data_IF_064170223848
#
_entry.id   IF_064170223848
#
_cell.length_a   1.000
_cell.length_b   1.000
_cell.length_c   1.000
_cell.angle_alpha   90.00
_cell.angle_beta   90.00
_cell.angle_gamma   90.00
#
_symmetry.space_group_name_H-M   'P 1'
#
loop_
_entity.id
_entity.type
_entity.pdbx_description
1 polymer ?
#
# COMPACT_ATOMS: atom_id res chain seq x y z
N UNK A 1 -15.66 37.66 -12.03
CA UNK A 1 -14.23 37.12 -11.11
C UNK A 1 -14.36 35.79 -11.58
N UNK A 2 -12.78 35.20 -11.75
CA UNK A 2 -12.30 33.76 -12.18
C UNK A 2 -12.79 33.22 -10.97
N UNK A 3 -13.95 32.10 -11.05
CA UNK A 3 -14.16 30.79 -10.71
C UNK A 3 -12.64 30.27 -9.99
N UNK A 4 -11.79 30.39 -9.39
CA UNK A 4 -10.87 29.76 -9.44
C UNK A 4 -11.14 27.87 -8.78
N UNK A 5 -10.69 26.96 -9.37
CA UNK A 5 -10.84 25.83 -8.17
C UNK A 5 -10.08 25.47 -7.22
N UNK A 6 -10.79 25.16 -6.26
CA UNK A 6 -10.03 24.79 -4.82
C UNK A 6 -9.73 22.97 -4.71
N UNK A 7 -8.50 22.34 -4.54
CA UNK A 7 -7.82 21.65 -3.98
C UNK A 7 -8.80 21.26 -2.48
N UNK A 8 -9.38 20.22 -2.26
CA UNK A 8 -9.60 19.69 -1.07
C UNK A 8 -9.07 18.28 -0.78
N UNK A 9 -8.78 17.54 0.11
CA UNK A 9 -7.91 16.61 0.30
C UNK A 9 -9.55 16.22 1.58
N UNK A 10 -10.00 14.75 0.93
CA UNK A 10 -11.12 13.80 1.68
C UNK A 10 -10.40 12.44 2.39
N UNK A 11 -10.93 12.11 3.29
CA UNK A 11 -10.30 10.81 3.81
C UNK A 11 -11.20 10.02 4.23
N UNK A 12 -12.45 10.51 4.23
CA UNK A 12 -13.45 9.73 4.76
C UNK A 12 -14.90 9.04 4.11
N UNK A 13 -16.17 9.87 4.83
CA UNK A 13 -16.89 9.77 3.93
C UNK A 13 -17.19 10.13 2.38
N UNK A 14 -16.61 11.33 2.32
CA UNK A 14 -16.60 11.76 1.21
C UNK A 14 -15.61 11.06 -0.02
N UNK A 15 -15.07 10.06 0.36
CA UNK A 15 -14.05 9.75 -1.15
C UNK A 15 -15.04 8.76 -1.47
N UNK A 16 -14.56 8.60 -3.13
CA UNK A 16 -14.99 8.28 -3.75
C UNK A 16 -15.93 6.37 -3.44
N UNK A 17 -16.99 5.71 -3.48
CA UNK A 17 -17.63 4.43 -3.58
C UNK A 17 -18.08 4.55 -1.56
N UNK A 18 -18.30 6.14 -0.99
CA UNK A 18 -18.10 6.34 0.44
C UNK A 18 -19.71 6.92 0.29
N UNK A 19 -20.51 6.97 1.06
CA UNK A 19 -21.81 7.93 1.66
C UNK A 19 -22.10 9.24 1.41
N UNK A 20 -20.85 9.84 1.48
CA UNK A 20 -21.24 11.61 1.36
C UNK A 20 -20.10 11.85 -0.24
N UNK A 21 -20.28 11.53 -0.93
CA UNK A 21 -19.44 11.24 -2.31
C UNK A 21 -19.86 12.44 -3.16
N UNK A 22 -21.13 12.18 -3.33
CA UNK A 22 -22.18 12.78 -4.00
C UNK A 22 -21.90 13.98 -3.79
N UNK A 23 -21.39 15.22 -2.52
CA UNK A 23 -21.35 16.13 -2.26
C UNK A 23 -20.14 17.03 -3.16
N UNK A 24 -19.14 16.02 -3.68
CA UNK A 24 -18.50 16.82 -4.20
C UNK A 24 -18.86 17.34 -5.70
N UNK A 25 -20.01 17.02 -6.10
CA UNK A 25 -20.91 17.20 -7.40
C UNK A 25 -20.26 17.10 -8.75
N UNK A 26 -19.71 15.39 -8.64
CA UNK A 26 -18.78 15.33 -9.79
C UNK A 26 -17.46 16.06 -10.00
N UNK A 27 -16.81 16.85 -8.80
CA UNK A 27 -15.26 17.10 -9.03
C UNK A 27 -14.34 16.44 -9.31
N UNK A 28 -13.00 17.06 -10.42
CA UNK A 28 -12.17 15.95 -10.70
C UNK A 28 -11.21 15.50 -9.90
N UNK A 29 -11.11 14.61 -9.48
CA UNK A 29 -10.29 13.33 -9.00
C UNK A 29 -8.63 14.22 -9.51
N UNK A 30 -8.01 14.27 -8.29
CA UNK A 30 -6.46 14.55 -9.11
C UNK A 30 -5.50 13.22 -8.29
N UNK A 31 -6.30 12.51 -7.78
CA UNK A 31 -5.21 11.08 -7.05
C UNK A 31 -5.37 11.25 -6.11
N UNK A 32 -4.59 10.10 -5.38
CA UNK A 32 -4.73 9.95 -4.12
C UNK A 32 -3.59 10.41 -3.38
N UNK A 33 -3.91 10.64 -2.03
CA UNK A 33 -3.06 11.96 -1.60
C UNK A 33 -2.69 10.78 0.11
N UNK A 34 -1.55 11.41 0.83
CA UNK A 34 -1.66 11.14 2.42
C UNK A 34 -1.46 12.53 3.35
N UNK A 35 -1.96 12.42 4.44
CA UNK A 35 -1.89 14.00 5.24
C UNK A 35 -0.71 13.16 6.27
N UNK A 36 0.10 13.74 6.43
CA UNK A 36 1.09 13.61 7.62
C UNK A 36 0.60 14.14 8.66
N UNK A 37 1.37 13.55 9.63
CA UNK A 37 0.82 14.76 11.44
C UNK A 37 -0.66 14.25 11.74
N UNK A 38 -1.18 13.31 11.23
CA UNK A 38 -2.40 13.59 11.47
C UNK A 38 -2.65 11.82 11.91
N UNK A 39 -4.17 11.72 12.69
CA UNK A 39 -4.84 10.42 13.31
C UNK A 39 -6.21 10.75 12.69
N UNK A 40 -6.85 9.45 11.93
CA UNK A 40 -8.23 9.15 12.07
C UNK A 40 -8.78 7.98 12.87
N UNK A 41 -9.97 8.95 13.43
CA UNK A 41 -10.57 7.87 14.49
C UNK A 41 -11.88 7.43 13.92
N UNK A 42 -12.26 6.56 14.36
CA UNK A 42 -13.95 5.79 14.00
C UNK A 42 -14.94 6.34 15.06
N UNK A 43 -15.77 6.80 14.20
CA UNK A 43 -17.02 7.75 14.92
C UNK A 43 -18.26 6.49 14.97
N UNK A 44 -17.77 5.77 14.43
CA UNK A 44 -19.07 4.70 13.89
C UNK A 44 -19.41 5.12 12.34
N UNK A 45 -20.80 5.86 12.13
CA UNK A 45 -21.18 5.90 10.80
C UNK A 45 -20.03 7.29 9.85
N UNK A 46 -18.79 7.64 10.31
CA UNK A 46 -17.99 8.80 9.46
C UNK A 46 -16.89 8.55 10.24
N UNK A 47 -15.67 8.84 9.95
CA UNK A 47 -14.30 9.34 10.41
C UNK A 47 -13.81 10.36 10.81
N UNK A 48 -12.93 10.77 11.76
CA UNK A 48 -12.54 11.97 11.78
C UNK A 48 -11.40 12.19 12.46
N UNK A 49 -10.51 13.05 11.56
CA UNK A 49 -9.07 13.61 11.48
C UNK A 49 -8.62 14.30 12.56
N UNK A 50 -7.88 13.88 13.36
CA UNK A 50 -7.41 15.08 14.27
C UNK A 50 -5.91 15.26 14.31
N UNK A 51 -5.19 16.32 14.56
CA UNK A 51 -3.91 16.68 14.09
C UNK A 51 -3.09 15.46 15.42
N UNK A 52 -2.38 15.17 15.22
CA UNK A 52 -1.15 14.49 16.11
C UNK A 52 -0.58 15.42 16.70
N UNK A 53 -0.59 15.37 18.54
CA UNK A 53 0.27 15.81 18.97
C UNK A 53 1.51 15.67 18.86
N UNK A 54 2.55 16.57 18.70
CA UNK A 54 3.93 16.45 18.90
C UNK A 54 4.23 15.68 20.34
N UNK A 55 5.30 14.55 19.33
CA UNK A 55 5.28 13.60 20.24
C UNK A 55 6.99 14.55 21.27
N UNK A 56 7.11 14.51 22.36
CA UNK A 56 8.07 14.53 23.37
C UNK A 56 9.33 14.08 22.60
N UNK A 57 10.22 14.61 22.84
CA UNK A 57 11.51 14.00 21.34
C UNK A 57 12.43 13.10 22.51
N UNK A 58 11.90 11.69 22.19
CA UNK A 58 12.80 10.51 22.56
C UNK A 58 11.35 9.29 22.77
N UNK A 59 9.82 10.03 22.62
CA UNK A 59 9.29 8.78 23.06
C UNK A 59 8.38 7.95 22.15
N UNK A 60 8.70 8.52 20.66
CA UNK A 60 7.92 8.24 19.73
C UNK A 60 8.78 7.22 19.04
N UNK A 61 8.44 6.05 19.10
CA UNK A 61 9.02 4.63 18.44
C UNK A 61 7.80 4.53 17.34
N UNK A 62 8.66 4.62 15.97
CA UNK A 62 7.66 4.48 14.46
C UNK A 62 7.70 5.95 13.80
N UNK A 63 7.27 5.73 12.55
CA UNK A 63 6.86 7.01 11.92
C UNK A 63 5.71 7.79 12.13
N UNK A 64 5.90 9.52 11.78
CA UNK A 64 5.02 10.16 11.75
C UNK A 64 3.58 9.37 11.77
N UNK A 65 2.63 9.60 12.40
CA UNK A 65 1.21 9.15 11.38
C UNK A 65 0.44 9.55 10.57
N UNK A 66 0.11 8.85 9.82
CA UNK A 66 -0.66 9.40 8.50
C UNK A 66 -1.65 8.62 8.14
N UNK A 67 -2.68 9.59 7.30
CA UNK A 67 -3.95 9.51 7.27
C UNK A 67 -4.08 8.96 5.76
N UNK A 68 -4.59 8.23 4.79
CA UNK A 68 -5.15 8.20 3.44
C UNK A 68 -5.96 8.90 3.19
N UNK A 69 -5.94 9.28 1.68
CA UNK A 69 -7.41 9.57 1.20
C UNK A 69 -7.05 10.10 -0.12
N UNK A 70 -7.71 11.41 -1.04
CA UNK A 70 -8.26 11.51 -2.36
C UNK A 70 -8.22 12.66 -1.96
N UNK A 71 -7.27 13.68 -2.88
CA UNK A 71 -7.26 14.95 -3.84
C UNK A 71 -8.01 15.15 -4.35
N UNK A 72 -9.17 16.23 -4.38
CA UNK A 72 -10.24 16.88 -5.92
C UNK A 72 -9.70 17.98 -6.08
N UNK A 73 -9.91 18.58 -7.28
CA UNK A 73 -10.65 19.86 -7.23
C UNK A 73 -11.67 20.43 -7.53
N UNK A 74 -12.63 21.06 -6.82
CA UNK A 74 -13.98 21.84 -6.74
C UNK A 74 -14.15 23.22 -6.65
N UNK A 75 -15.20 23.74 -7.26
CA UNK A 75 -15.69 24.98 -7.34
C UNK A 75 -16.03 25.82 -5.82
N UNK A 76 -16.22 26.60 -5.92
CA UNK A 76 -16.52 27.50 -4.61
C UNK A 76 -17.86 27.60 -3.74
N UNK A 77 -18.50 27.22 -4.72
CA UNK A 77 -20.09 26.92 -4.44
C UNK A 77 -19.65 24.84 -3.88
N UNK A 78 -19.09 24.24 -4.54
CA UNK A 78 -19.05 23.14 -3.50
C UNK A 78 -18.31 23.49 -2.13
N UNK A 79 -17.19 23.86 -2.53
CA UNK A 79 -16.64 23.86 -1.31
C UNK A 79 -17.28 24.51 0.15
N UNK A 80 -18.20 25.71 -0.39
CA UNK A 80 -19.39 26.22 0.94
C UNK A 80 -20.24 25.27 1.19
N UNK A 81 -20.58 24.03 0.22
CA UNK A 81 -21.43 23.30 0.60
C UNK A 81 -20.96 21.65 1.25
N UNK A 82 -19.66 22.17 1.33
CA UNK A 82 -18.84 20.95 2.62
C UNK A 82 -18.89 21.75 3.89
N UNK A 83 -18.73 23.17 3.51
CA UNK A 83 -18.65 23.42 4.95
C UNK A 83 -19.94 23.52 5.87
N UNK A 84 -21.25 23.55 5.05
CA UNK A 84 -22.22 23.27 5.99
C UNK A 84 -22.75 21.65 5.94
N UNK A 85 -22.37 20.56 5.14
CA UNK A 85 -21.94 19.19 5.73
C UNK A 85 -21.54 18.77 6.79
N UNK A 86 -19.99 19.73 7.13
CA UNK A 86 -19.39 19.18 8.00
C UNK A 86 -19.34 20.27 9.30
N UNK A 87 -20.45 20.54 9.52
CA UNK A 87 -20.88 21.95 10.17
C UNK A 87 -19.48 23.04 10.70
N UNK A 88 -18.82 23.48 9.80
CA UNK A 88 -17.37 24.61 9.95
C UNK A 88 -18.56 25.61 10.88
N UNK A 89 -18.18 26.27 11.82
CA UNK A 89 -16.35 25.71 12.82
C UNK A 89 -16.87 24.91 13.74
N UNK A 90 -18.10 24.01 14.06
CA UNK A 90 -18.45 23.71 15.67
C UNK A 90 -17.93 22.13 15.72
N UNK A 91 -17.89 20.95 14.30
CA UNK A 91 -17.80 19.79 14.42
C UNK A 91 -16.68 19.73 13.95
N UNK A 92 -16.47 20.39 12.87
CA UNK A 92 -14.88 20.56 12.19
C UNK A 92 -14.08 21.68 12.23
N UNK A 93 -13.47 22.10 11.91
CA UNK A 93 -12.62 23.14 11.26
C UNK A 93 -11.88 22.75 9.77
N UNK A 94 -11.66 23.59 8.67
CA UNK A 94 -10.45 23.34 7.49
C UNK A 94 -9.65 24.40 7.72
N UNK A 95 -8.93 23.62 7.35
CA UNK A 95 -7.29 24.04 7.32
C UNK A 95 -6.61 23.56 5.82
N UNK A 96 -5.77 24.90 5.67
CA UNK A 96 -5.06 24.42 4.50
C UNK A 96 -3.82 23.98 5.25
N UNK A 97 -3.43 22.65 4.38
CA UNK A 97 -2.58 21.96 4.97
C UNK A 97 -1.70 21.36 3.64
N UNK A 98 -0.50 21.67 4.08
CA UNK A 98 0.61 20.70 3.16
C UNK A 98 0.47 19.32 3.13
N UNK A 99 0.00 18.25 2.10
CA UNK A 99 -0.06 16.75 2.01
C UNK A 99 1.16 16.22 1.86
N UNK A 100 1.21 15.28 2.04
CA UNK A 100 3.02 14.45 2.03
C UNK A 100 3.63 14.73 0.53
N UNK A 101 2.93 14.70 -0.27
CA UNK A 101 3.51 14.92 -1.75
C UNK A 101 3.99 16.61 -1.88
N UNK A 102 3.66 17.58 -1.01
CA UNK A 102 3.89 18.54 -0.90
C UNK A 102 2.96 19.50 -1.70
N UNK A 103 1.84 19.16 -2.07
CA UNK A 103 0.58 19.82 -2.30
C UNK A 103 -0.27 20.45 -1.43
N UNK A 104 -0.74 21.52 -1.31
CA UNK A 104 -1.62 22.00 -0.66
C UNK A 104 -2.78 21.79 -0.61
N UNK A 105 -3.83 21.81 0.19
CA UNK A 105 -5.11 20.89 0.49
C UNK A 105 -6.21 22.15 1.32
N UNK A 106 -7.41 22.16 1.53
CA UNK A 106 -8.57 22.27 2.47
C UNK A 106 -8.44 21.06 3.47
N UNK A 107 -8.49 20.75 4.13
CA UNK A 107 -8.72 19.89 4.96
C UNK A 107 -9.31 20.26 6.21
N UNK A 108 -10.40 18.93 6.02
CA UNK A 108 -11.13 19.32 7.22
C UNK A 108 -11.00 18.43 8.40
N UNK A 109 -10.32 18.82 9.92
CA UNK A 109 -9.84 18.55 10.80
C UNK A 109 -10.97 19.01 12.06
N UNK A 110 -11.35 17.54 13.11
CA UNK A 110 -11.95 17.65 13.99
C UNK A 110 -11.29 18.35 15.41
N UNK A 111 -11.96 18.18 16.75
CA UNK A 111 -11.09 18.43 17.93
C UNK A 111 -10.90 16.86 18.32
N UNK A 112 -9.65 17.03 19.49
CA UNK A 112 -8.87 16.04 19.65
C UNK A 112 -10.35 15.45 20.95
N UNK A 113 -10.86 16.22 21.75
CA UNK A 113 -12.07 16.17 22.82
C UNK A 113 -12.85 15.69 22.11
N UNK A 114 -13.28 15.59 20.68
CA UNK A 114 -14.33 14.81 20.37
C UNK A 114 -14.24 13.28 19.84
N UNK A 115 -12.87 13.25 19.63
CA UNK A 115 -12.13 11.44 19.77
C UNK A 115 -11.82 10.98 21.13
N UNK A 116 -11.86 11.34 22.09
CA UNK A 116 -11.35 11.16 23.21
C UNK A 116 -11.47 9.52 23.61
N UNK A 117 -12.68 8.82 23.32
CA UNK A 117 -12.97 7.15 23.52
C UNK A 117 -13.21 6.86 22.51
N UNK A 118 -12.83 7.18 21.19
CA UNK A 118 -13.41 6.85 19.44
C UNK A 118 -11.78 6.12 19.34
N UNK A 119 -11.59 4.67 18.60
CA UNK A 119 -10.55 3.92 18.50
C UNK A 119 -10.08 4.56 16.89
N UNK A 120 -9.11 4.02 16.60
CA UNK A 120 -8.32 4.44 15.28
C UNK A 120 -8.76 3.87 13.94
N UNK A 121 -8.72 4.44 12.99
CA UNK A 121 -9.40 3.76 11.86
C UNK A 121 -8.02 2.92 11.26
N UNK A 122 -8.18 1.51 11.35
CA UNK A 122 -7.16 0.40 10.87
C UNK A 122 -6.69 1.03 9.66
N UNK A 123 -5.19 1.13 9.79
CA UNK A 123 -4.24 1.37 8.54
C UNK A 123 -4.26 2.66 8.35
N UNK A 124 -5.51 3.62 9.18
CA UNK A 124 -6.00 5.24 8.84
C UNK A 124 -6.22 5.45 6.95
N UNK A 125 -7.06 4.50 6.59
CA UNK A 125 -7.92 4.29 5.46
C UNK A 125 -9.20 3.77 5.99
N UNK A 126 -10.23 4.88 5.26
CA UNK A 126 -11.64 4.68 5.69
C UNK A 126 -11.76 3.89 4.44
N UNK A 127 -12.98 2.82 4.54
CA UNK A 127 -13.76 2.35 3.64
C UNK A 127 -12.51 1.83 3.00
N UNK A 128 -11.47 1.39 2.73
CA UNK A 128 -10.47 0.67 2.14
C UNK A 128 -9.32 0.10 2.47
N UNK A 129 -8.38 -1.03 2.28
CA UNK A 129 -7.38 -1.45 3.24
C UNK A 129 -6.02 -1.19 1.95
N UNK A 130 -4.98 -0.77 2.45
CA UNK A 130 -3.86 -0.92 1.65
C UNK A 130 -3.32 -2.02 1.87
N UNK A 131 -2.83 -2.52 0.66
CA UNK A 131 -2.13 -3.63 0.02
C UNK A 131 -0.79 -4.02 -0.61
N UNK A 132 0.35 -3.81 0.23
CA UNK A 132 1.51 -4.56 -0.24
C UNK A 132 1.47 -5.27 -1.22
N UNK A 133 1.75 -5.61 -2.33
CA UNK A 133 1.55 -6.58 -3.51
C UNK A 133 3.27 -6.68 -4.14
N UNK A 134 3.72 -7.74 -4.28
CA UNK A 134 4.98 -7.79 -4.19
C UNK A 134 5.59 -9.40 -4.71
N UNK A 135 4.14 -9.55 -5.96
CA UNK A 135 4.01 -11.51 -6.16
C UNK A 135 3.15 -10.77 -7.95
N UNK A 136 2.38 -12.02 -8.66
CA UNK A 136 1.93 -11.77 -9.52
C UNK A 136 0.67 -10.20 -9.80
N UNK A 137 0.19 -10.09 -8.63
CA UNK A 137 -0.83 -8.80 -8.48
C UNK A 137 0.19 -7.83 -8.84
N UNK A 138 1.60 -7.82 -9.21
CA UNK A 138 2.13 -6.34 -9.44
C UNK A 138 1.64 -6.06 -11.10
N UNK A 139 1.27 -7.20 -11.69
CA UNK A 139 0.44 -7.04 -12.90
C UNK A 139 -0.96 -6.24 -12.89
N UNK A 140 -0.76 -5.09 -13.55
CA UNK A 140 -2.43 -4.77 -13.62
C UNK A 140 -3.32 -5.50 -14.24
N UNK A 141 -3.01 -6.14 -15.11
CA UNK A 141 -4.30 -6.99 -15.70
C UNK A 141 -4.69 -8.26 -14.70
N UNK A 142 -4.02 -8.79 -13.93
CA UNK A 142 -4.16 -9.85 -13.56
C UNK A 142 -4.83 -9.53 -11.71
N UNK A 143 -4.42 -8.01 -11.36
CA UNK A 143 -5.14 -6.95 -10.07
C UNK A 143 -6.29 -6.65 -10.81
N UNK A 144 -6.34 -6.32 -11.66
CA UNK A 144 -7.73 -5.47 -11.72
C UNK A 144 -8.80 -7.05 -11.96
N UNK A 145 -8.71 -7.68 -12.79
CA UNK A 145 -9.45 -8.90 -12.98
C UNK A 145 -9.75 -9.73 -11.45
N UNK A 146 -8.75 -10.04 -10.28
CA UNK A 146 -9.31 -10.53 -9.34
C UNK A 146 -9.73 -9.51 -8.31
N UNK A 147 -10.20 -7.99 -8.82
CA UNK A 147 -10.33 -6.65 -7.73
C UNK A 147 -11.15 -5.33 -8.96
N UNK A 148 -12.15 -6.01 -8.92
CA UNK A 148 -12.96 -5.65 -9.71
C UNK A 148 -12.87 -3.88 -9.15
N UNK A 149 -13.19 -3.90 -8.40
CA UNK A 149 -13.31 -2.19 -8.06
C UNK A 149 -11.88 -1.45 -7.22
N UNK A 150 -10.62 -2.08 -8.06
CA UNK A 150 -9.53 -1.44 -8.17
C UNK A 150 -9.36 -0.08 -8.79
N UNK A 151 -9.05 0.88 -8.79
CA UNK A 151 -9.06 1.82 -9.54
C UNK A 151 -7.76 2.64 -10.21
N UNK A 152 -6.91 1.23 -10.47
CA UNK A 152 -5.61 1.29 -11.56
C UNK A 152 -4.87 2.01 -10.50
N UNK A 153 -4.68 2.30 -9.61
CA UNK A 153 -3.85 3.17 -8.39
C UNK A 153 -2.81 2.16 -7.99
N UNK A 154 -1.59 2.36 -8.14
CA UNK A 154 -0.64 2.13 -7.16
C UNK A 154 0.90 2.82 -6.42
N UNK A 155 1.20 2.71 -5.43
CA UNK A 155 2.45 3.41 -5.03
C UNK A 155 3.55 2.60 -4.87
N UNK A 156 4.26 2.71 -5.80
CA UNK A 156 5.97 1.71 -5.22
C UNK A 156 6.42 1.95 -4.18
N UNK A 157 6.86 1.19 -3.17
CA UNK A 157 7.04 1.11 -1.95
C UNK A 157 7.98 -0.19 -1.48
N UNK A 158 8.73 0.51 -0.90
CA UNK A 158 10.26 -0.59 -0.30
C UNK A 158 9.57 -1.15 1.22
N UNK A 159 10.35 -2.84 1.52
CA UNK A 159 9.36 -3.28 2.56
C UNK A 159 11.17 -3.72 3.79
N UNK A 160 12.05 -2.62 3.93
CA UNK A 160 13.21 -3.08 4.33
C UNK A 160 13.24 -4.28 5.65
N UNK A 161 14.21 -5.13 5.14
CA UNK A 161 13.97 -6.31 6.41
C UNK A 161 13.50 -7.62 5.86
N UNK A 162 13.23 -7.81 4.85
CA UNK A 162 12.16 -8.54 4.41
C UNK A 162 13.07 -9.49 2.76
N UNK A 163 13.25 -10.55 3.18
CA UNK A 163 13.68 -11.40 1.92
C UNK A 163 12.63 -11.66 0.56
N UNK A 164 12.82 -11.37 -0.94
CA UNK A 164 11.90 -11.96 -1.83
C UNK A 164 12.63 -12.71 -2.24
N UNK A 165 11.66 -14.03 -2.84
CA UNK A 165 12.23 -15.25 -3.79
C UNK A 165 10.93 -16.25 -4.15
N UNK A 166 11.36 -16.44 -5.11
CA UNK A 166 10.55 -18.04 -5.24
C UNK A 166 10.23 -19.10 -4.50
N UNK A 167 9.63 -18.87 -2.83
CA UNK A 167 9.85 -20.05 -2.45
C UNK A 167 8.83 -20.54 -2.09
N UNK A 168 6.98 -19.92 -2.37
CA UNK A 168 5.94 -20.40 -2.14
C UNK A 168 5.71 -21.60 -3.20
N UNK A 169 5.16 -22.44 -2.57
CA UNK A 169 4.56 -23.66 -3.23
C UNK A 169 3.70 -23.75 -3.98
N UNK A 170 3.44 -24.08 -4.97
CA UNK A 170 2.32 -24.10 -6.00
C UNK A 170 1.63 -25.57 -5.95
N UNK A 171 -0.08 -25.49 -5.93
CA UNK A 171 -0.53 -26.22 -5.62
C UNK A 171 -0.43 -26.78 -7.55
N UNK A 172 0.05 -27.97 -7.17
CA UNK A 172 -0.24 -28.73 -8.80
C UNK A 172 -1.34 -29.07 -9.45
N UNK A 173 -1.66 -28.37 -10.19
CA UNK A 173 -2.70 -28.41 -11.12
C UNK A 173 -2.18 -29.30 -12.21
N UNK A 174 -2.97 -30.51 -12.58
CA UNK A 174 -3.85 -31.69 -13.29
C UNK A 174 -2.03 -32.44 -13.94
N UNK A 175 -2.18 -33.36 -14.58
CA UNK A 175 -0.89 -34.47 -15.20
C UNK A 175 0.55 -33.28 -15.80
N UNK A 176 1.17 -34.03 -15.52
CA UNK A 176 2.21 -32.91 -15.81
C UNK A 176 3.12 -31.73 -15.25
N UNK A 177 2.13 -31.34 -13.72
CA UNK A 177 2.67 -30.50 -13.03
C UNK A 177 3.96 -30.52 -12.68
N UNK A 178 4.74 -29.17 -12.76
CA UNK A 178 6.06 -29.28 -12.37
C UNK A 178 6.12 -29.05 -10.50
N UNK A 179 6.95 -30.59 -9.75
CA UNK A 179 6.87 -30.26 -8.51
C UNK A 179 7.78 -29.19 -8.11
N UNK A 180 8.62 -28.40 -8.80
CA UNK A 180 9.17 -27.43 -8.55
C UNK A 180 8.36 -26.15 -8.85
N UNK A 181 7.35 -26.22 -9.08
CA UNK A 181 6.36 -24.87 -9.56
C UNK A 181 6.13 -23.80 -8.33
N UNK A 182 7.10 -22.53 -7.81
CA UNK A 182 6.44 -21.80 -7.11
C UNK A 182 6.27 -20.45 -7.40
N UNK A 183 5.75 -20.14 -6.51
CA UNK A 183 4.77 -18.54 -6.65
C UNK A 183 6.17 -17.76 -5.14
N UNK A 184 6.07 -16.52 -5.72
CA UNK A 184 6.61 -15.48 -5.00
C UNK A 184 6.17 -15.30 -3.36
N UNK A 185 7.19 -15.76 -2.74
CA UNK A 185 7.14 -15.39 -1.03
C UNK A 185 7.85 -13.91 -0.58
N UNK A 186 7.56 -13.45 -0.07
CA UNK A 186 8.65 -12.67 1.57
C UNK A 186 9.08 -13.44 2.67
N UNK A 187 10.21 -13.51 3.19
CA UNK A 187 10.07 -13.45 4.85
C UNK A 187 11.34 -12.41 5.67
N UNK A 188 11.24 -12.03 6.31
CA UNK A 188 11.72 -11.54 7.52
C UNK A 188 13.46 -11.80 7.30
N UNK A 189 14.22 -11.35 6.67
CA UNK A 189 15.70 -11.58 6.68
C UNK A 189 16.14 -9.93 6.73
N UNK A 190 17.09 -9.73 8.14
CA UNK A 190 17.74 -7.91 8.42
C UNK A 190 18.66 -7.82 7.45
N UNK A 191 18.71 -6.47 6.70
CA UNK A 191 19.45 -6.19 5.90
C UNK A 191 18.91 -6.25 4.01
N UNK A 192 18.00 -7.37 4.01
CA UNK A 192 17.43 -7.18 2.59
C UNK A 192 16.14 -6.32 2.55
N UNK A 193 15.95 -5.92 0.87
CA UNK A 193 14.60 -5.10 1.30
C UNK A 193 13.96 -5.90 -0.21
N UNK A 194 12.42 -5.52 0.05
CA UNK A 194 11.71 -6.11 -0.88
C UNK A 194 11.11 -5.15 -1.41
N UNK A 195 10.73 -4.80 -3.07
CA UNK A 195 10.32 -3.93 -3.21
C UNK A 195 8.80 -4.37 -3.94
N UNK A 196 7.96 -3.08 -3.57
CA UNK A 196 6.21 -3.79 -4.00
C UNK A 196 5.24 -2.88 -4.70
N UNK A 197 4.46 -2.92 -4.68
CA UNK A 197 3.19 -1.71 -4.62
C UNK A 197 2.40 -1.98 -4.26
N UNK A 198 1.46 -0.62 -3.82
CA UNK A 198 0.42 -0.42 -2.47
C UNK A 198 -0.46 0.17 -3.59
N UNK A 199 -1.89 -1.22 -3.49
CA UNK A 199 -3.06 -0.34 -3.98
C UNK A 199 -4.11 -0.72 -2.83
N UNK A 200 -5.52 0.48 -2.63
CA UNK A 200 -6.29 0.81 -2.23
C UNK A 200 -7.04 -0.30 -2.72
N UNK A 201 -7.87 -1.35 -1.82
CA UNK A 201 -8.65 -2.47 -2.20
C UNK A 201 -9.88 -2.18 -1.09
N UNK A 202 -11.43 -2.07 -1.61
CA UNK A 202 -12.67 -1.86 -0.68
C UNK A 202 -12.60 -3.23 -0.32
N UNK A 203 -13.49 -3.39 0.55
CA UNK A 203 -13.62 -4.44 1.09
C UNK A 203 -14.22 -5.36 0.44
N UNK A 204 -14.64 -5.66 -0.52
CA UNK A 204 -15.27 -6.57 -1.31
C UNK A 204 -13.84 -7.34 -2.40
N UNK A 205 -13.24 -6.38 -2.95
CA UNK A 205 -12.09 -6.98 -3.80
C UNK A 205 -10.93 -7.22 -2.62
N UNK A 206 -10.74 -6.81 -1.21
CA UNK A 206 -9.88 -7.73 -0.01
C UNK A 206 -10.58 -8.75 0.00
N UNK A 207 -11.77 -9.17 0.35
CA UNK A 207 -12.09 -10.24 0.28
C UNK A 207 -12.14 -11.99 -0.92
N UNK A 208 -11.88 -10.72 -1.96
CA UNK A 208 -11.89 -11.66 -3.17
C UNK A 208 -10.35 -11.74 -3.31
N UNK A 209 -9.44 -10.85 -3.06
CA UNK A 209 -7.80 -11.19 -2.84
C UNK A 209 -7.47 -11.94 -2.02
N UNK A 210 -8.33 -12.52 -0.48
CA UNK A 210 -7.38 -13.41 0.57
C UNK A 210 -7.85 -14.71 0.15
N UNK A 211 -9.35 -14.75 -0.72
CA UNK A 211 -9.69 -16.11 -1.43
C UNK A 211 -8.79 -16.38 -2.61
N UNK A 212 -8.24 -15.88 -2.97
CA UNK A 212 -7.08 -15.62 -4.55
C UNK A 212 -5.77 -15.75 -3.64
N UNK A 213 -5.51 -15.42 -2.72
CA UNK A 213 -4.14 -16.13 -1.92
C UNK A 213 -3.90 -17.35 -1.02
N UNK A 214 -5.69 -17.82 -0.45
CA UNK A 214 -5.82 -18.88 -0.28
C UNK A 214 -5.97 -18.63 1.07
N UNK A 215 -5.94 -18.03 1.79
CA UNK A 215 -5.66 -17.46 3.29
C UNK A 215 -6.77 -18.53 4.21
N UNK A 216 -8.05 -18.49 4.06
CA UNK A 216 -8.66 -18.98 4.70
C UNK A 216 -8.13 -21.36 4.87
N UNK A 217 -7.34 -21.55 3.74
CA UNK A 217 -6.65 -22.51 3.43
C UNK A 217 -5.31 -22.77 3.99
N UNK A 218 -5.15 -21.71 4.32
CA UNK A 218 -3.53 -21.29 4.71
C UNK A 218 -2.37 -21.35 3.97
N UNK A 219 -2.26 -21.24 2.41
CA UNK A 219 -1.37 -20.61 1.60
C UNK A 219 -0.88 -19.67 2.25
N UNK A 220 -1.47 -18.79 2.41
CA UNK A 220 -0.49 -17.39 2.97
C UNK A 220 -1.48 -17.07 4.07
N UNK A 221 -0.59 -16.43 4.93
CA UNK A 221 -1.42 -15.48 6.07
C UNK A 221 -1.34 -13.92 5.48
N UNK A 222 -2.59 -13.19 5.94
CA UNK A 222 -1.98 -11.49 5.81
C UNK A 222 -1.33 -11.45 6.82
N UNK A 223 -0.53 -10.52 6.62
CA UNK A 223 0.54 -9.73 7.48
C UNK A 223 0.69 -8.22 7.71
N UNK A 224 0.93 -7.04 8.44
CA UNK A 224 1.20 -6.15 8.46
C UNK A 224 2.35 -5.87 8.92
N UNK A 225 2.75 -4.85 7.15
CA UNK A 225 4.58 -4.64 7.44
C UNK A 225 4.41 -3.04 7.72
N UNK A 226 5.40 -2.35 7.60
CA UNK A 226 5.61 -1.16 7.31
C UNK A 226 6.21 -0.13 6.52
N UNK A 227 5.35 0.00 5.30
CA UNK A 227 6.18 0.08 4.15
C UNK A 227 6.89 1.70 3.84
N UNK A 228 8.07 1.84 3.28
CA UNK A 228 8.63 3.12 2.65
C UNK A 228 8.43 3.81 1.46
N UNK A 229 7.55 4.83 0.89
CA UNK A 229 7.80 5.16 -0.23
C UNK A 229 8.87 5.02 -0.99
N UNK A 230 8.88 5.21 -2.29
CA UNK A 230 10.08 5.65 -2.95
C UNK A 230 9.82 7.63 -3.21
N UNK A 231 11.06 8.00 -2.85
CA UNK A 231 11.37 9.40 -2.97
C UNK A 231 11.47 9.56 -4.74
N UNK A 232 11.46 9.40 -5.27
CA UNK A 232 11.36 9.39 -7.00
C UNK A 232 10.79 10.92 -7.38
N UNK A 233 9.69 10.61 -6.75
CA UNK A 233 8.11 11.73 -6.43
C UNK A 233 7.99 12.39 -5.40
N UNK A 234 8.41 12.23 -4.57
CA UNK A 234 8.00 13.16 -3.11
C UNK A 234 9.34 13.68 -2.68
N UNK A 235 9.50 14.39 -1.43
CA UNK A 235 10.30 15.26 -0.88
C UNK A 235 11.08 14.69 0.53
N UNK A 236 10.00 13.98 0.50
CA UNK A 236 10.38 13.12 1.54
C UNK A 236 9.91 12.01 1.77
N UNK A 237 10.61 10.35 2.21
CA UNK A 237 9.81 9.38 2.40
C UNK A 237 8.87 9.35 3.38
N UNK A 238 7.72 9.09 3.12
CA UNK A 238 6.58 8.53 3.63
C UNK A 238 6.88 6.83 4.27
N UNK A 239 6.32 6.46 5.46
CA UNK A 239 5.71 5.46 6.25
C UNK A 239 4.59 4.90 6.85
N UNK A 240 4.27 4.11 6.34
CA UNK A 240 3.13 3.33 6.77
C UNK A 240 3.01 2.05 6.81
N UNK A 241 1.53 1.60 7.37
CA UNK A 241 1.14 -0.02 7.73
C UNK A 241 0.44 0.06 6.40
N UNK A 242 0.81 -1.06 5.61
CA UNK A 242 0.14 -2.02 4.84
C UNK A 242 -0.25 -3.50 4.96
N UNK A 243 -1.10 -3.80 4.90
CA UNK A 243 -1.61 -5.32 4.53
C UNK A 243 -0.92 -5.80 3.58
N UNK A 244 -0.50 -7.18 3.52
CA UNK A 244 0.21 -8.32 2.38
C UNK A 244 0.10 -9.84 3.07
N UNK A 245 0.47 -10.63 1.91
CA UNK A 245 0.31 -11.91 2.38
C UNK A 245 1.93 -12.71 2.18
N UNK A 246 1.96 -13.67 3.86
CA UNK A 246 3.26 -14.37 3.82
C UNK A 246 2.66 -16.08 3.59
N UNK A 247 3.61 -16.68 2.77
CA UNK A 247 3.72 -17.67 2.83
C UNK A 247 3.60 -18.67 4.03
N UNK A 248 2.65 -19.40 4.26
CA UNK A 248 2.96 -19.82 5.82
C UNK A 248 4.03 -21.28 5.70
N UNK A 249 4.48 -21.75 6.83
CA UNK A 249 5.37 -22.73 6.67
C UNK A 249 5.20 -24.10 5.77
N UNK A 250 4.06 -24.49 6.10
CA UNK A 250 3.81 -25.75 5.27
C UNK A 250 3.31 -25.24 3.75
N UNK A 251 3.57 -24.43 3.30
CA UNK A 251 3.57 -23.87 1.91
C UNK A 251 4.85 -23.16 1.63
N UNK A 252 5.87 -23.67 2.17
CA UNK A 252 7.10 -22.35 1.62
C UNK A 252 8.22 -23.82 1.63
N UNK A 253 8.90 -23.56 0.61
CA UNK A 253 10.09 -24.66 0.18
C UNK A 253 11.41 -24.03 -0.50
N UNK A 254 12.66 -24.05 -0.41
CA UNK A 254 13.84 -23.07 -1.31
C UNK A 254 13.87 -24.49 -2.48
N UNK A 255 14.59 -23.41 -3.78
CA UNK A 255 14.75 -24.24 -4.84
C UNK A 255 13.67 -24.43 -5.78
N UNK A 256 12.69 -23.44 -5.26
CA UNK A 256 11.57 -23.89 -6.58
C UNK A 256 11.58 -22.58 -7.38
N UNK A 257 10.99 -22.90 -8.75
CA UNK A 257 11.19 -21.90 -10.18
C UNK A 257 9.72 -21.78 -10.09
N UNK A 258 9.60 -20.47 -10.84
CA UNK A 258 8.39 -20.18 -11.13
C UNK A 258 7.43 -20.51 -12.73
N UNK A 259 6.92 -21.13 -12.93
CA UNK A 259 6.35 -21.81 -14.31
C UNK A 259 6.30 -19.86 -15.13
N UNK A 260 6.38 -20.08 -16.15
CA UNK A 260 7.06 -18.94 -17.38
C UNK A 260 5.82 -18.02 -17.24
N UNK A 261 4.35 -18.42 -17.25
CA UNK A 261 3.09 -17.50 -17.34
C UNK A 261 3.19 -16.90 -16.10
N UNK A 262 3.58 -17.58 -14.76
CA UNK A 262 3.33 -16.96 -13.85
C UNK A 262 4.65 -15.50 -13.80
N UNK A 263 6.21 -16.32 -13.97
CA UNK A 263 6.90 -14.96 -13.98
C UNK A 263 6.98 -14.04 -15.21
N UNK A 264 5.81 -14.01 -16.50
CA UNK A 264 5.91 -13.14 -17.25
C UNK A 264 4.64 -12.07 -16.47
N UNK A 265 3.63 -12.42 -15.49
CA UNK A 265 2.78 -11.28 -15.12
C UNK A 265 3.77 -10.43 -13.78
N UNK A 266 4.72 -10.87 -13.19
CA UNK A 266 5.44 -10.15 -12.30
C UNK A 266 6.49 -9.19 -13.45
N UNK A 267 7.19 -9.98 -14.16
CA UNK A 267 7.71 -8.77 -15.30
C UNK A 267 6.88 -7.85 -15.98
N UNK A 268 5.80 -8.24 -16.47
CA UNK A 268 4.79 -7.26 -16.87
C UNK A 268 4.50 -6.09 -15.88
N UNK A 269 4.13 -6.60 -14.52
CA UNK A 269 4.48 -5.65 -13.29
C UNK A 269 5.56 -4.92 -13.34
N UNK A 270 6.52 -5.20 -13.05
CA UNK A 270 7.67 -4.60 -13.12
C UNK A 270 8.24 -3.30 -14.11
N UNK A 271 7.47 -4.01 -15.65
CA UNK A 271 7.51 -2.64 -16.46
C UNK A 271 6.59 -1.43 -16.44
N UNK A 272 5.86 -1.93 -16.11
CA UNK A 272 4.31 -1.44 -15.74
C UNK A 272 4.40 0.15 -14.87
N UNK A 273 5.28 -0.25 -13.46
CA UNK A 273 5.49 0.36 -12.15
C UNK A 273 6.52 1.62 -11.86
N UNK A 274 7.14 2.37 -11.57
CA UNK A 274 8.55 2.77 -11.53
C UNK A 274 9.17 2.22 -10.31
N UNK A 275 9.56 1.02 -10.74
CA UNK A 275 10.35 0.45 -9.84
C UNK A 275 12.01 0.80 -10.32
N UNK A 276 13.16 0.74 -8.88
CA UNK A 276 14.26 1.05 -9.29
C UNK A 276 14.87 0.13 -10.54
N UNK A 277 16.18 0.54 -11.29
CA UNK A 277 16.17 -0.13 -12.23
C UNK A 277 17.15 -1.50 -11.07
N UNK A 278 17.79 -1.76 -10.09
CA UNK A 278 18.27 -2.27 -9.81
C UNK A 278 17.75 -3.63 -9.01
N UNK A 279 15.92 -3.18 -8.75
CA UNK A 279 15.35 -4.39 -8.54
C UNK A 279 14.70 -4.97 -9.67
N UNK A 280 14.54 -4.27 -10.92
CA UNK A 280 14.16 -4.95 -12.09
C UNK A 280 14.94 -5.71 -12.68
N UNK A 281 16.10 -5.19 -12.69
CA UNK A 281 17.53 -5.70 -13.20
C UNK A 281 17.83 -7.56 -12.13
N UNK A 282 17.44 -7.50 -11.10
CA UNK A 282 17.57 -8.32 -10.07
C UNK A 282 16.54 -9.59 -10.13
N UNK A 283 14.89 -9.10 -10.25
CA UNK A 283 14.14 -10.17 -10.53
C UNK A 283 13.75 -10.73 -11.89
N UNK A 284 14.53 -9.91 -13.19
CA UNK A 284 14.18 -10.44 -14.24
C UNK A 284 15.24 -11.03 -14.37
N UNK A 285 17.00 -11.19 -13.68
CA UNK A 285 17.68 -12.21 -13.60
C UNK A 285 16.62 -14.01 -12.92
N UNK A 286 16.44 -13.56 -11.67
CA UNK A 286 15.65 -14.61 -10.81
C UNK A 286 14.36 -15.30 -11.54
N UNK A 287 13.82 -14.37 -12.01
CA UNK A 287 12.59 -15.07 -13.08
C UNK A 287 12.86 -15.40 -14.26
N UNK A 288 14.09 -14.99 -14.98
CA UNK A 288 14.41 -15.56 -16.24
C UNK A 288 15.33 -16.89 -16.41
N UNK A 289 15.66 -17.44 -15.27
CA UNK A 289 16.42 -18.45 -15.17
C UNK A 289 17.64 -18.65 -15.25
N UNK A 290 18.67 -18.08 -15.21
CA UNK A 290 19.94 -18.64 -15.69
C UNK A 290 20.31 -18.90 -13.93
N UNK A 291 21.21 -20.46 -13.29
CA UNK A 291 21.68 -20.42 -12.28
C UNK A 291 22.28 -19.68 -12.04
N UNK A 292 22.24 -18.82 -10.76
CA UNK A 292 23.92 -18.30 -10.18
C UNK A 292 24.78 -19.40 -10.19
N UNK A 293 26.25 -19.19 -10.84
CA UNK A 293 26.75 -20.87 -9.95
C UNK A 293 26.88 -20.03 -8.53
N UNK A 294 26.83 -21.24 -7.84
CA UNK A 294 27.52 -20.74 -6.36
C UNK A 294 28.77 -21.04 -6.85
N UNK A 295 30.13 -20.41 -6.57
CA UNK A 295 31.22 -20.54 -6.42
C UNK A 295 31.90 -21.60 -5.32
N UNK A 296 32.33 -22.86 -5.58
CA UNK A 296 32.80 -23.11 -4.44
C UNK A 296 33.88 -23.12 -4.40
N UNK A 297 34.47 -22.29 -4.02
CA UNK A 297 35.61 -21.58 -3.99
C UNK A 297 36.25 -20.38 -3.00
N UNK A 298 35.77 -20.68 -1.89
CA UNK A 298 36.73 -20.57 -0.32
C UNK A 298 36.63 -21.49 0.45
N UNK A 299 37.23 -22.24 0.86
CA UNK A 299 38.44 -22.81 1.50
C UNK A 299 39.36 -23.57 1.36
N UNK A 300 40.42 -23.48 1.88
CA UNK A 300 42.07 -24.44 1.71
C UNK A 300 42.61 -23.83 1.01
N UNK A 301 44.43 -23.41 1.56
CA UNK A 301 44.84 -24.20 2.77
C UNK A 301 45.96 -23.21 2.52
N UNK A 302 46.45 -22.42 4.30
CA UNK A 302 47.66 -23.25 4.46
C UNK A 302 48.26 -22.38 4.92
N UNK A 303 48.96 -21.91 6.15
CA UNK A 303 50.56 -21.30 6.50
C UNK A 303 51.33 -22.31 6.60
N UNK A 304 52.70 -21.98 5.96
CA UNK A 304 53.81 -22.61 6.81
C UNK A 304 54.60 -21.80 7.54
N UNK A 305 55.03 -22.57 8.66
CA UNK A 305 56.59 -22.47 9.23
C UNK A 305 56.56 -20.53 9.80
#
# INVERSE_FOLDING_TARGET
MASGLASVFVYGTLKRGQSNHSWLGGARFLGRRRLLGAQLHDLGPYPMAVMAQPAAAGDRQGPPPLIHGELFAVSAAVLAGLDQLENVPFDYTRHWLQLGDGTWAWVYVGRPELVAAAPLVPFADWGSTPIFSYGSNLCPDQLSARCAGWDGSGLVTTLAGWRWSIHKIRLAQGPGADPADGAAGIQPEPGRNCWGVVHHLNPADRRRLDACEGVAIGHYRPHTVTVKTSTVNSPAAEYFEASTYVPTAVWSAEGLRPSADYASRILQGLAHWPFPAAWRLELTEILGGEPRHNDPGAFTSAHPA
#
